data_IF_731085685259
#
_entry.id   IF_731085685259
#
_cell.length_a   1.000
_cell.length_b   1.000
_cell.length_c   1.000
_cell.angle_alpha   90.00
_cell.angle_beta   90.00
_cell.angle_gamma   90.00
#
_symmetry.space_group_name_H-M   'P 1'
#
loop_
_entity.id
_entity.type
_entity.pdbx_description
1 polymer ?
#
# COMPACT_ATOMS: atom_id res chain seq x y z
N UNK A 1 -33.05 -18.86 -14.96
CA UNK A 1 -31.90 -16.91 -14.37
C UNK A 1 -31.51 -16.31 -15.75
N UNK A 2 -31.38 -15.40 -15.58
CA UNK A 2 -30.66 -14.41 -16.61
C UNK A 2 -29.42 -13.98 -16.70
N UNK A 3 -28.18 -14.63 -17.35
CA UNK A 3 -27.10 -14.21 -17.07
C UNK A 3 -26.77 -12.85 -16.71
N UNK A 4 -27.77 -11.74 -16.82
CA UNK A 4 -27.02 -10.41 -15.89
C UNK A 4 -27.71 -10.70 -14.32
N UNK A 5 -28.94 -10.82 -14.00
CA UNK A 5 -28.86 -11.50 -12.65
C UNK A 5 -27.67 -12.44 -12.26
N UNK A 6 -27.09 -13.42 -12.76
CA UNK A 6 -25.84 -14.22 -12.74
C UNK A 6 -24.97 -13.54 -12.40
N UNK A 7 -24.39 -12.57 -13.43
CA UNK A 7 -23.16 -11.54 -13.48
C UNK A 7 -23.48 -10.46 -11.73
N UNK A 8 -24.67 -10.30 -11.47
CA UNK A 8 -24.86 -9.18 -10.55
C UNK A 8 -24.82 -10.30 -9.61
N UNK A 9 -24.99 -10.92 -9.11
CA UNK A 9 -24.92 -11.83 -8.15
C UNK A 9 -23.27 -12.11 -7.53
N UNK A 10 -22.88 -12.53 -8.89
CA UNK A 10 -21.16 -12.82 -9.00
C UNK A 10 -20.56 -11.69 -8.31
N UNK A 11 -20.78 -10.69 -8.93
CA UNK A 11 -20.12 -9.17 -9.07
C UNK A 11 -20.23 -8.97 -6.97
N UNK A 12 -21.43 -9.08 -7.16
CA UNK A 12 -21.98 -8.43 -5.37
C UNK A 12 -20.90 -9.74 -4.55
N UNK A 13 -21.15 -10.03 -4.60
CA UNK A 13 -20.30 -11.78 -3.87
C UNK A 13 -18.75 -11.72 -3.92
N UNK A 14 -17.73 -11.45 -5.09
CA UNK A 14 -16.38 -11.28 -5.32
C UNK A 14 -15.90 -10.02 -4.53
N UNK A 15 -17.03 -9.10 -5.08
CA UNK A 15 -16.33 -7.56 -5.03
C UNK A 15 -16.70 -7.17 -4.29
N UNK A 16 -17.62 -7.93 -3.00
CA UNK A 16 -17.58 -7.42 -1.51
C UNK A 16 -16.79 -6.97 -0.25
N UNK A 17 -16.86 -5.66 -0.59
CA UNK A 17 -15.64 -5.34 0.74
C UNK A 17 -16.54 -4.81 2.14
N UNK A 18 -15.36 -5.30 3.28
CA UNK A 18 -16.63 -4.96 4.47
C UNK A 18 -15.80 -3.19 4.97
N UNK A 19 -16.38 -2.62 4.31
CA UNK A 19 -15.89 -0.72 4.62
C UNK A 19 -16.58 -0.95 6.08
N UNK A 20 -17.32 -1.23 7.04
CA UNK A 20 -18.02 -0.79 7.81
C UNK A 20 -16.64 -1.32 9.15
N UNK A 21 -15.99 -2.54 8.66
CA UNK A 21 -15.24 -2.94 9.52
C UNK A 21 -13.64 -2.47 9.55
N UNK A 22 -13.27 -1.51 8.20
CA UNK A 22 -12.59 -0.94 8.06
C UNK A 22 -12.69 0.76 8.47
N UNK A 23 -13.71 1.27 8.49
CA UNK A 23 -14.86 2.53 9.34
C UNK A 23 -13.88 2.38 10.61
N UNK A 24 -14.54 0.85 11.55
CA UNK A 24 -14.22 1.02 12.80
C UNK A 24 -12.26 0.70 12.96
N UNK A 25 -11.76 0.28 12.36
CA UNK A 25 -10.44 -0.01 12.66
C UNK A 25 -10.00 1.50 11.94
N UNK A 26 -10.22 2.01 11.40
CA UNK A 26 -9.75 3.54 11.13
C UNK A 26 -10.19 4.79 12.35
N UNK A 27 -11.17 4.29 12.55
CA UNK A 27 -11.32 5.77 13.86
C UNK A 27 -10.19 5.29 15.02
N UNK A 28 -10.10 4.35 15.52
CA UNK A 28 -9.37 3.35 16.21
C UNK A 28 -7.77 4.17 15.77
N UNK A 29 -7.50 4.23 14.77
CA UNK A 29 -5.91 4.59 14.31
C UNK A 29 -5.90 5.72 14.62
N UNK A 30 -7.25 6.29 14.31
CA UNK A 30 -7.00 8.27 14.14
C UNK A 30 -6.86 8.56 15.61
N UNK A 31 -6.92 7.75 16.79
CA UNK A 31 -7.32 7.93 17.88
C UNK A 31 -5.60 7.63 18.61
N UNK A 32 -4.75 7.08 17.74
CA UNK A 32 -3.37 6.70 18.43
C UNK A 32 -2.71 8.03 18.63
N UNK A 33 -1.77 8.10 19.97
CA UNK A 33 -1.22 9.11 20.45
C UNK A 33 0.21 9.54 20.28
N UNK A 34 0.36 8.21 20.36
CA UNK A 34 2.12 7.26 20.13
C UNK A 34 2.80 6.89 18.51
N UNK A 35 3.20 7.77 17.79
CA UNK A 35 3.53 7.79 16.41
C UNK A 35 4.66 6.70 16.21
N UNK A 36 5.23 6.20 15.54
CA UNK A 36 6.07 5.32 15.64
C UNK A 36 7.43 6.01 14.99
N UNK A 37 8.86 5.36 15.01
CA UNK A 37 9.67 6.41 14.13
C UNK A 37 10.09 5.96 12.88
N UNK A 38 10.05 6.48 12.04
CA UNK A 38 10.33 6.00 10.54
C UNK A 38 11.21 6.69 9.44
N UNK A 39 11.55 6.28 8.77
CA UNK A 39 13.06 6.92 7.72
C UNK A 39 13.04 6.33 6.43
N UNK A 40 13.02 7.08 5.28
CA UNK A 40 13.01 7.17 4.05
C UNK A 40 13.87 5.88 3.78
N UNK A 41 12.94 4.83 2.50
CA UNK A 41 14.08 3.64 2.46
C UNK A 41 13.14 2.17 3.34
N UNK A 42 12.81 2.52 4.01
CA UNK A 42 12.22 1.23 5.09
C UNK A 42 11.15 0.81 4.43
N UNK A 43 11.13 -0.04 4.71
CA UNK A 43 9.74 -1.39 4.34
C UNK A 43 8.60 -1.27 5.26
N UNK A 44 7.71 -1.49 5.88
CA UNK A 44 6.55 -1.11 6.64
C UNK A 44 5.36 -1.70 6.27
N UNK A 45 4.58 -2.68 7.06
CA UNK A 45 3.64 -3.36 7.05
C UNK A 45 2.61 -1.92 7.13
N UNK A 46 1.28 -1.38 6.89
CA UNK A 46 0.69 -0.10 6.69
C UNK A 46 -0.44 -0.82 6.76
N UNK A 47 -1.42 -0.13 7.67
CA UNK A 47 -3.31 -0.15 7.44
C UNK A 47 -3.66 1.13 6.67
N UNK A 48 -3.59 0.28 5.08
CA UNK A 48 -3.98 1.16 4.06
C UNK A 48 -5.29 1.11 3.88
N UNK A 49 -5.97 -0.15 4.69
CA UNK A 49 -7.66 -0.11 4.71
C UNK A 49 -8.59 -0.50 3.17
N UNK A 50 -9.38 -0.07 3.23
CA UNK A 50 -10.31 -0.62 2.19
C UNK A 50 -10.87 0.40 1.40
N UNK A 51 -10.34 0.43 0.30
CA UNK A 51 -10.61 1.76 -0.88
C UNK A 51 -11.35 1.09 -2.08
N UNK A 52 -11.29 2.54 -2.54
CA UNK A 52 -12.81 2.12 -3.75
C UNK A 52 -11.83 1.70 -5.30
N UNK A 53 -12.45 0.10 -5.83
CA UNK A 53 -12.61 -0.03 -6.42
C UNK A 53 -11.09 -0.82 -6.96
N UNK A 54 -10.06 -0.09 -7.87
CA UNK A 54 -8.78 -0.59 -8.27
C UNK A 54 -7.95 0.59 -7.38
N UNK A 55 -8.18 1.33 -6.33
CA UNK A 55 -7.09 1.72 -5.67
C UNK A 55 -6.57 0.61 -4.56
N UNK A 56 -5.52 0.56 -4.16
CA UNK A 56 -4.42 -0.75 -2.95
C UNK A 56 -5.33 -0.72 -2.08
N UNK A 57 -5.82 -1.65 -1.48
CA UNK A 57 -6.27 -1.99 -0.41
C UNK A 57 -5.41 -2.83 0.65
N UNK A 58 -5.25 -2.75 1.80
CA UNK A 58 -4.77 -3.70 2.51
C UNK A 58 -5.42 -5.07 2.57
N UNK A 59 -5.11 -5.99 3.28
CA UNK A 59 -5.88 -7.38 3.92
C UNK A 59 -5.64 -8.07 4.78
N UNK A 60 -6.78 -8.98 5.42
CA UNK A 60 -6.76 -9.37 6.76
C UNK A 60 -7.55 -8.67 7.79
N UNK A 61 -7.65 -8.92 8.82
CA UNK A 61 -8.64 -8.41 9.81
C UNK A 61 -7.77 -6.90 10.37
N UNK A 62 -6.41 -6.59 9.88
CA UNK A 62 -6.21 -5.13 10.32
C UNK A 62 -5.41 -4.17 9.04
N UNK A 63 -6.08 -5.04 7.58
CA UNK A 63 -6.15 -4.00 6.19
C UNK A 63 -4.68 -3.91 6.38
N UNK A 64 -3.83 -4.61 6.17
CA UNK A 64 -2.30 -4.43 6.56
C UNK A 64 -1.80 -4.60 4.81
N UNK A 65 -0.87 -3.76 4.41
CA UNK A 65 -0.09 -4.20 3.29
C UNK A 65 1.16 -3.78 3.12
N UNK A 66 1.98 -4.39 2.81
CA UNK A 66 3.78 -3.69 2.81
C UNK A 66 3.74 -2.78 1.82
N UNK A 67 4.19 -1.24 2.29
CA UNK A 67 4.84 -0.65 1.25
C UNK A 67 6.22 -0.01 1.73
N UNK A 68 6.43 0.97 1.09
CA UNK A 68 7.92 1.82 0.69
C UNK A 68 7.14 3.17 1.51
N UNK A 69 8.75 3.35 2.21
CA UNK A 69 8.56 5.06 2.68
C UNK A 69 9.18 5.95 1.59
N UNK A 70 8.72 6.18 1.10
CA UNK A 70 9.20 7.12 -0.39
C UNK A 70 9.93 8.65 0.10
N UNK A 71 8.87 9.37 0.79
CA UNK A 71 9.77 10.73 1.67
C UNK A 71 8.93 10.75 2.69
N UNK A 72 9.56 11.25 3.69
CA UNK A 72 9.34 11.71 4.82
C UNK A 72 8.88 13.09 5.53
N UNK A 73 8.04 13.43 5.46
CA UNK A 73 7.66 15.84 5.45
C UNK A 73 7.91 15.56 6.50
N UNK A 74 7.29 15.06 7.66
CA UNK A 74 7.71 15.13 9.50
C UNK A 74 7.49 13.97 9.62
N UNK A 75 7.19 14.26 11.09
CA UNK A 75 7.15 12.42 12.10
C UNK A 75 5.27 12.51 11.79
N UNK A 76 4.86 13.47 11.36
CA UNK A 76 3.18 13.07 11.02
C UNK A 76 2.83 12.63 9.75
N UNK A 77 3.41 12.96 8.33
CA UNK A 77 3.09 12.54 7.31
C UNK A 77 4.14 12.19 6.54
N UNK A 78 4.06 11.42 5.51
CA UNK A 78 4.60 10.71 4.52
C UNK A 78 4.23 10.35 3.26
N UNK A 79 4.81 10.32 2.18
CA UNK A 79 4.76 9.51 1.05
C UNK A 79 5.00 8.17 1.30
N UNK A 80 3.67 7.13 0.54
CA UNK A 80 4.88 5.69 0.38
C UNK A 80 4.25 4.91 -0.90
N UNK A 81 4.91 4.08 -1.28
CA UNK A 81 4.26 3.43 -2.53
C UNK A 81 3.85 1.82 -1.70
N UNK A 82 3.09 1.62 -2.23
CA UNK A 82 2.43 0.31 -1.86
C UNK A 82 3.29 -0.95 -2.38
N UNK A 83 3.60 -2.41 -2.04
CA UNK A 83 4.40 -3.34 -2.46
C UNK A 83 2.98 -4.51 -2.80
N UNK A 84 3.11 -5.08 -3.67
CA UNK A 84 3.07 -6.43 -4.14
C UNK A 84 3.69 -7.58 -4.65
N UNK A 85 3.23 -8.85 -4.48
CA UNK A 85 4.04 -9.72 -4.75
C UNK A 85 4.01 -10.24 -6.57
N UNK A 86 2.68 -9.82 -6.91
CA UNK A 86 2.45 -10.27 -8.50
C UNK A 86 3.46 -9.24 -8.78
N UNK A 87 4.10 -10.01 -9.75
CA UNK A 87 5.38 -9.18 -10.73
C UNK A 87 4.79 -8.43 -11.87
N UNK A 88 4.68 -7.67 -12.63
CA UNK A 88 3.91 -6.81 -13.11
C UNK A 88 4.84 -6.02 -14.22
N UNK A 89 5.05 -6.43 -15.43
CA UNK A 89 5.68 -5.54 -16.32
C UNK A 89 5.23 -4.40 -16.96
N UNK A 90 5.18 -2.99 -16.49
CA UNK A 90 5.29 -1.71 -17.21
C UNK A 90 6.14 -0.80 -16.38
N UNK A 91 5.86 0.59 -17.08
CA UNK A 91 6.70 1.65 -16.72
C UNK A 91 5.96 2.29 -15.19
N UNK A 92 4.73 1.03 -14.84
CA UNK A 92 4.12 2.10 -13.57
C UNK A 92 4.79 1.28 -12.82
N UNK A 93 5.45 0.27 -12.45
CA UNK A 93 5.57 -1.02 -11.81
C UNK A 93 7.33 -0.82 -11.31
N UNK A 94 7.68 -0.95 -10.52
CA UNK A 94 9.27 -1.52 -10.10
C UNK A 94 9.02 -2.18 -9.59
N UNK A 95 10.17 -3.84 -9.50
CA UNK A 95 10.38 -5.13 -9.01
C UNK A 95 11.86 -5.05 -8.41
N UNK A 96 11.72 -5.57 -7.67
CA UNK A 96 13.36 -5.28 -6.58
C UNK A 96 13.40 -7.06 -6.01
N UNK A 97 14.56 -7.27 -5.41
CA UNK A 97 14.88 -8.38 -4.92
C UNK A 97 14.54 -8.16 -3.23
N UNK A 98 13.59 -8.14 -2.36
CA UNK A 98 13.87 -8.44 -0.71
C UNK A 98 13.43 -9.64 -0.15
N UNK A 99 14.17 -9.89 0.95
CA UNK A 99 14.44 -10.82 1.81
C UNK A 99 14.01 -12.42 1.37
N UNK A 100 14.70 -12.47 0.12
CA UNK A 100 14.55 -14.12 -0.62
C UNK A 100 13.62 -13.78 -2.13
N UNK A 101 13.34 -13.20 -1.64
CA UNK A 101 11.26 -13.18 -2.60
C UNK A 101 11.58 -11.96 -3.93
N UNK A 102 10.78 -11.79 -4.86
CA UNK A 102 10.36 -10.57 -5.74
C UNK A 102 9.32 -9.93 -5.30
N UNK A 103 9.59 -8.49 -4.87
CA UNK A 103 8.67 -7.21 -4.52
C UNK A 103 8.52 -6.54 -5.15
N UNK A 104 7.15 -5.96 -5.90
CA UNK A 104 7.02 -4.95 -7.03
C UNK A 104 5.96 -3.78 -6.16
N UNK A 105 6.61 -2.58 -6.73
CA UNK A 105 6.48 -1.03 -6.44
C UNK A 105 4.98 -0.89 -7.07
N UNK A 106 3.95 -0.12 -6.71
CA UNK A 106 2.90 0.23 -7.64
C UNK A 106 3.30 1.67 -7.07
N UNK A 107 4.18 2.12 -8.83
CA UNK A 107 4.47 3.57 -8.98
C UNK A 107 3.38 4.54 -8.52
N UNK A 108 2.11 3.94 -9.66
CA UNK A 108 1.36 4.90 -10.10
C UNK A 108 -0.10 4.91 -8.79
N UNK A 109 -0.04 4.02 -7.55
CA UNK A 109 -0.32 4.18 -6.57
C UNK A 109 0.03 4.82 -5.56
N UNK A 110 0.97 5.80 -5.68
CA UNK A 110 1.82 6.64 -4.78
C UNK A 110 1.15 7.35 -3.48
N UNK A 111 0.84 7.39 -2.60
CA UNK A 111 -0.27 8.29 -1.75
C UNK A 111 0.64 8.58 -0.42
N UNK A 112 0.08 9.83 -0.26
CA UNK A 112 0.23 10.66 1.19
C UNK A 112 -0.11 9.68 2.24
N UNK A 113 0.31 9.72 3.41
CA UNK A 113 -0.27 8.64 4.73
C UNK A 113 0.25 9.67 5.56
N UNK A 114 -1.24 9.61 6.93
CA UNK A 114 -0.56 9.87 8.29
C UNK A 114 0.11 8.35 8.92
N UNK A 115 1.09 8.94 9.81
CA UNK A 115 2.07 7.94 10.32
C UNK A 115 1.59 6.93 11.01
N UNK A 116 0.33 7.33 11.61
CA UNK A 116 -0.44 6.66 12.72
C UNK A 116 -0.86 4.93 11.79
N UNK A 117 -0.79 5.13 10.57
CA UNK A 117 -1.42 3.83 9.72
C UNK A 117 0.18 2.89 9.71
N UNK A 118 0.97 3.08 9.83
CA UNK A 118 2.06 2.11 10.26
C UNK A 118 2.31 1.01 11.70
N UNK A 119 1.98 -0.05 10.69
CA UNK A 119 2.26 -1.04 11.79
C UNK A 119 3.87 -1.46 12.54
N UNK A 120 4.24 -2.19 11.57
CA UNK A 120 5.80 -2.78 12.05
C UNK A 120 6.51 -2.44 10.53
N UNK A 121 8.10 -2.02 10.91
CA UNK A 121 8.92 -2.43 10.31
C UNK A 121 9.16 -3.82 9.79
N UNK A 122 9.40 -3.74 8.28
CA UNK A 122 9.83 -5.41 8.19
C UNK A 122 11.48 -5.16 7.54
N UNK A 123 12.23 -4.14 6.96
CA UNK A 123 13.41 -3.53 6.80
C UNK A 123 13.46 -2.64 5.65
N UNK A 124 14.43 -2.90 5.14
CA UNK A 124 14.68 -1.56 4.38
C UNK A 124 15.29 -1.98 2.75
N UNK A 125 14.86 -1.01 1.96
CA UNK A 125 15.09 -1.47 0.32
C UNK A 125 16.82 -0.97 0.01
N UNK A 126 17.72 -1.59 -0.39
CA UNK A 126 18.57 -1.02 -0.72
C UNK A 126 18.83 0.19 -1.07
N UNK A 127 20.13 0.76 -1.33
CA UNK A 127 20.38 2.39 -1.53
C UNK A 127 20.12 2.22 -3.53
N UNK A 128 20.74 1.30 -3.85
CA UNK A 128 20.82 1.24 -5.69
C UNK A 128 18.85 1.00 -5.79
N UNK A 129 18.69 -0.02 -5.28
CA UNK A 129 17.58 -0.15 -5.96
C UNK A 129 16.30 1.18 -5.64
N UNK A 130 16.58 1.60 -4.47
CA UNK A 130 16.12 3.23 -3.99
C UNK A 130 16.24 3.53 -4.67
N UNK A 131 16.98 4.25 -5.30
CA UNK A 131 17.86 5.26 -6.42
C UNK A 131 16.88 4.69 -8.01
N UNK A 132 16.95 3.70 -8.13
CA UNK A 132 16.58 2.88 -9.41
C UNK A 132 14.87 3.41 -9.42
N UNK A 133 14.42 3.25 -8.16
CA UNK A 133 12.78 3.25 -8.01
C UNK A 133 12.27 4.49 -8.15
N UNK A 134 13.14 5.77 -7.57
CA UNK A 134 12.64 6.71 -7.83
C UNK A 134 13.20 7.56 -9.23
N UNK A 135 14.07 7.37 -9.73
CA UNK A 135 14.20 7.82 -10.96
C UNK A 135 13.42 7.22 -11.76
N UNK A 136 12.17 6.06 -11.44
CA UNK A 136 11.02 5.37 -12.53
C UNK A 136 10.28 6.24 -12.12
N UNK A 137 9.60 6.41 -10.96
CA UNK A 137 8.71 7.32 -10.31
C UNK A 137 8.70 8.84 -11.50
N UNK A 138 9.89 9.14 -11.00
CA UNK A 138 10.20 10.52 -12.02
C UNK A 138 9.48 10.62 -13.13
N UNK A 139 10.05 9.62 -14.02
CA UNK A 139 9.75 9.18 -15.18
C UNK A 139 7.77 9.47 -15.77
N UNK A 140 7.31 8.97 -14.19
CA UNK A 140 5.56 8.94 -14.66
C UNK A 140 4.95 10.04 -14.25
N UNK A 141 5.87 10.94 -13.71
CA UNK A 141 5.07 12.66 -12.89
C UNK A 141 5.26 13.44 -14.22
N UNK A 142 4.18 14.10 -14.18
CA UNK A 142 3.80 14.75 -15.33
C UNK A 142 4.69 16.39 -15.19
#
# INVERSE_FOLDING_TARGET
MTVLVFQKLWFNFSMSKDFKAWHDKKADIDEIVKRLFFHEREIWYCHLGLNIGFEQDGRGEDFLRPIIVLRKFNKEVLWIVPLTHTKKNSRYYYSFNFVGATSTAILSQLKLIDSRRLSYKIGEIDSESFLSLKQKLKVILP
#
